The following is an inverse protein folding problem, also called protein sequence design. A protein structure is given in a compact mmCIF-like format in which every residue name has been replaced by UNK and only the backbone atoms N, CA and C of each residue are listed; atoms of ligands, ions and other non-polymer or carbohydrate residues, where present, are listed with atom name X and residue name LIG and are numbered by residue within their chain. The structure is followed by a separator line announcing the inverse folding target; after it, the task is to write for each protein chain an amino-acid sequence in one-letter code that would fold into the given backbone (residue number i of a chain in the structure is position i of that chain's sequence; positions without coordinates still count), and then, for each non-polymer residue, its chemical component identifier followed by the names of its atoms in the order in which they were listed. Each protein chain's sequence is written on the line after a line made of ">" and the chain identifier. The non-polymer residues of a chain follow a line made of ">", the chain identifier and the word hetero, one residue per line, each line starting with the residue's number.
data_IF_133795470506
#
_entry.id   IF_133795470506
#
_cell.length_a   1.000
_cell.length_b   1.000
_cell.length_c   1.000
_cell.angle_alpha   90.00
_cell.angle_beta   90.00
_cell.angle_gamma   90.00
#
_symmetry.space_group_name_H-M   'P 1'
#
loop_
_entity.id
_entity.type
_entity.pdbx_description
1 polymer ?
#
# COMPACT_ATOMS: atom_id res chain seq x y z
N UNK A 1 -21.09 6.18 1.69
CA UNK A 1 -22.04 6.09 0.55
C UNK A 1 -23.46 5.69 0.35
N UNK A 2 -24.40 5.96 0.49
CA UNK A 2 -25.64 5.22 0.40
C UNK A 2 -25.51 4.58 -1.59
N UNK A 3 -26.17 3.95 -0.93
CA UNK A 3 -26.24 2.66 -2.37
C UNK A 3 -27.66 3.34 -3.13
N UNK A 4 -27.97 4.06 -3.55
CA UNK A 4 -28.74 4.89 -4.66
C UNK A 4 -27.77 5.58 -5.27
N UNK A 5 -26.25 5.87 -4.37
CA UNK A 5 -25.50 6.57 -5.52
C UNK A 5 -24.04 5.67 -5.81
N UNK A 6 -24.31 3.98 -5.69
CA UNK A 6 -23.49 3.32 -5.66
C UNK A 6 -23.14 2.63 -7.39
N UNK A 7 -22.10 3.00 -8.41
CA UNK A 7 -22.22 2.55 -9.79
C UNK A 7 -23.28 1.21 -10.17
N UNK A 8 -23.15 1.08 -11.10
CA UNK A 8 -23.87 -0.29 -11.22
C UNK A 8 -22.89 -1.44 -11.29
N UNK A 9 -21.97 -1.35 -11.70
CA UNK A 9 -21.25 -2.67 -11.81
C UNK A 9 -20.35 -2.66 -10.23
N UNK A 10 -20.60 -2.36 -9.00
CA UNK A 10 -20.08 -2.53 -7.77
C UNK A 10 -21.37 -3.36 -7.59
N UNK A 11 -21.18 -4.90 -7.52
CA UNK A 11 -22.05 -5.42 -7.23
C UNK A 11 -21.86 -5.98 -5.45
N UNK A 12 -20.58 -5.87 -4.63
CA UNK A 12 -20.43 -6.49 -3.98
C UNK A 12 -20.41 -5.27 -2.57
N UNK A 13 -20.52 -5.80 -1.47
CA UNK A 13 -20.03 -4.20 -0.50
C UNK A 13 -18.48 -4.38 0.06
N UNK A 14 -18.13 -3.12 0.01
CA UNK A 14 -17.14 -2.50 0.29
C UNK A 14 -16.56 -3.26 1.59
N UNK A 15 -15.12 -3.41 1.54
CA UNK A 15 -14.52 -3.71 3.28
C UNK A 15 -14.56 -2.65 3.93
N UNK A 16 -14.89 -2.85 4.89
CA UNK A 16 -14.65 -1.81 5.75
C UNK A 16 -13.39 -0.52 5.93
N UNK A 17 -12.17 -1.17 5.28
CA UNK A 17 -11.41 -0.11 5.16
C UNK A 17 -11.11 0.63 3.75
N UNK A 18 -12.07 0.26 2.60
CA UNK A 18 -12.25 0.88 1.33
C UNK A 18 -12.60 2.20 1.75
N UNK A 19 -11.91 3.30 0.98
CA UNK A 19 -11.98 4.69 1.46
C UNK A 19 -11.99 5.58 -0.39
N UNK A 20 -12.10 4.57 -1.08
CA UNK A 20 -12.13 5.16 -2.19
C UNK A 20 -13.42 5.36 -3.09
N UNK A 21 -14.17 6.56 -3.26
CA UNK A 21 -15.19 6.87 -4.17
C UNK A 21 -14.95 5.90 -5.14
N UNK A 22 -16.18 5.09 -5.63
CA UNK A 22 -16.53 4.40 -6.60
C UNK A 22 -17.32 5.46 -8.12
N UNK A 23 -16.88 5.19 -8.92
CA UNK A 23 -18.07 6.13 -10.19
C UNK A 23 -18.33 5.40 -11.32
N UNK A 24 -19.89 5.42 -11.68
CA UNK A 24 -19.84 4.78 -12.70
C UNK A 24 -19.11 4.42 -13.76
N UNK A 25 -18.45 5.81 -14.37
CA UNK A 25 -17.45 5.62 -15.60
C UNK A 25 -16.25 5.17 -15.20
N UNK A 26 -15.84 4.84 -13.89
CA UNK A 26 -14.74 3.94 -13.66
C UNK A 26 -14.59 3.28 -14.85
N UNK A 27 -12.90 3.34 -15.20
CA UNK A 27 -12.51 2.04 -16.47
C UNK A 27 -12.66 0.68 -15.28
N UNK A 28 -12.87 -0.08 -16.00
CA UNK A 28 -12.20 -1.66 -15.40
C UNK A 28 -11.34 -1.83 -14.90
N UNK A 29 -10.30 -1.16 -15.03
CA UNK A 29 -8.87 -1.61 -14.53
C UNK A 29 -8.90 -0.90 -13.38
N UNK A 30 -9.53 0.17 -13.04
CA UNK A 30 -9.59 1.38 -12.09
C UNK A 30 -10.32 1.29 -10.58
N UNK A 31 -11.17 -0.40 -11.13
CA UNK A 31 -12.40 -0.68 -10.36
C UNK A 31 -11.92 -1.18 -8.94
N UNK A 32 -11.57 -0.78 -8.49
CA UNK A 32 -10.57 -1.37 -6.86
C UNK A 32 -10.83 -0.49 -5.81
N UNK A 33 -10.45 -1.46 -4.75
CA UNK A 33 -10.77 -0.50 -3.13
C UNK A 33 -9.68 -0.16 -2.73
N UNK A 34 -9.13 0.84 -1.81
CA UNK A 34 -8.42 0.79 -1.26
C UNK A 34 -8.73 2.04 0.03
N UNK A 35 -7.36 1.47 0.76
CA UNK A 35 -7.95 2.42 2.00
C UNK A 35 -7.09 3.35 1.97
N UNK A 36 -7.21 4.67 3.31
CA UNK A 36 -6.89 5.64 3.26
C UNK A 36 -5.48 5.31 3.11
N UNK A 37 -4.20 6.15 2.63
CA UNK A 37 -2.89 5.82 2.91
C UNK A 37 -2.36 6.68 4.14
N UNK A 38 -1.73 5.29 4.60
CA UNK A 38 -0.95 6.23 5.57
C UNK A 38 0.77 6.26 5.28
N UNK A 39 1.23 7.37 5.99
CA UNK A 39 2.65 8.27 5.56
C UNK A 39 3.19 7.71 6.89
N UNK A 40 4.51 7.41 6.49
CA UNK A 40 5.55 6.73 7.13
C UNK A 40 6.45 7.68 7.03
N UNK A 41 7.08 8.68 8.23
CA UNK A 41 8.34 9.38 7.52
C UNK A 41 9.81 8.76 7.62
N UNK A 42 10.44 8.37 6.66
CA UNK A 42 11.52 7.55 6.73
C UNK A 42 13.07 8.33 6.70
N UNK A 43 14.35 7.68 6.68
CA UNK A 43 15.57 7.71 6.22
C UNK A 43 15.69 6.38 5.44
N UNK A 44 16.04 7.03 4.50
CA UNK A 44 16.38 5.56 3.39
C UNK A 44 17.65 6.25 2.43
N UNK A 45 18.54 5.37 2.06
CA UNK A 45 19.72 4.93 1.04
C UNK A 45 19.09 5.25 -0.02
N UNK A 46 19.37 6.48 -1.08
CA UNK A 46 18.97 6.05 -2.37
C UNK A 46 19.22 5.03 -3.26
N UNK A 47 20.64 5.11 -3.59
CA UNK A 47 21.22 3.61 -4.53
C UNK A 47 22.56 3.21 -4.28
N UNK A 48 22.98 2.88 -2.36
CA UNK A 48 24.26 2.34 -2.22
C UNK A 48 23.58 0.86 -1.67
N UNK A 49 24.09 -0.60 -2.13
CA UNK A 49 24.12 -1.43 -1.63
C UNK A 49 24.26 -1.54 -0.17
N UNK A 50 25.49 -1.08 0.40
CA UNK A 50 25.20 -0.87 1.94
C UNK A 50 25.39 0.89 2.23
N UNK A 51 24.71 1.40 2.70
CA UNK A 51 24.34 2.90 2.84
C UNK A 51 25.57 3.75 3.83
N UNK A 52 25.76 4.19 3.84
CA UNK A 52 26.87 5.16 4.47
C UNK A 52 25.77 6.43 5.14
N UNK A 53 26.35 7.02 6.20
CA UNK A 53 25.44 8.19 6.68
C UNK A 53 25.36 9.33 5.19
N UNK A 54 26.40 9.77 5.09
CA UNK A 54 26.04 10.82 3.68
C UNK A 54 24.81 10.24 2.34
N UNK A 55 24.83 9.25 2.60
CA UNK A 55 23.78 8.61 1.57
C UNK A 55 22.72 8.70 1.95
N UNK A 56 22.23 8.98 3.38
CA UNK A 56 20.90 8.52 3.67
C UNK A 56 19.83 10.12 3.74
N UNK A 57 18.88 9.89 3.21
CA UNK A 57 17.98 10.99 3.23
C UNK A 57 16.86 11.04 3.64
N UNK A 58 16.02 11.99 3.78
CA UNK A 58 15.02 11.82 4.39
C UNK A 58 13.70 11.28 3.08
N UNK A 59 12.65 11.10 3.78
CA UNK A 59 11.46 10.75 2.51
C UNK A 59 10.79 10.13 3.57
N UNK A 60 9.16 10.00 2.92
CA UNK A 60 8.06 9.74 3.26
C UNK A 60 7.57 8.42 2.33
N UNK A 61 7.28 7.44 3.08
CA UNK A 61 6.54 6.56 2.59
C UNK A 61 5.29 6.41 2.73
N UNK A 62 4.49 5.93 1.66
CA UNK A 62 3.14 6.08 1.87
C UNK A 62 2.86 4.27 2.20
N UNK A 63 1.88 3.70 2.23
CA UNK A 63 1.34 2.08 2.41
C UNK A 63 0.37 2.18 2.88
N UNK A 64 -0.66 1.25 1.56
CA UNK A 64 -1.97 1.27 1.17
C UNK A 64 -2.49 0.08 0.93
N UNK A 65 -3.61 -0.90 1.49
CA UNK A 65 -4.29 -2.02 0.89
C UNK A 65 -4.66 -1.25 -0.35
N UNK A 66 -5.05 -2.72 -1.41
CA UNK A 66 -6.04 -2.64 -2.35
C UNK A 66 -6.70 -4.20 -2.80
N UNK A 67 -7.85 -4.20 -3.78
CA UNK A 67 -8.24 -4.90 -3.47
C UNK A 67 -8.78 -4.99 -5.17
N UNK A 68 -9.03 -5.39 -6.15
CA UNK A 68 -9.54 -5.41 -7.12
C UNK A 68 -10.79 -5.61 -6.78
N UNK A 69 -12.15 -5.03 -7.40
CA UNK A 69 -13.52 -5.40 -7.45
C UNK A 69 -13.97 -7.04 -7.79
N UNK A 70 -14.42 -7.92 -7.29
CA UNK A 70 -14.81 -9.04 -7.54
C UNK A 70 -13.79 -10.00 -7.30
N UNK A 71 -12.77 -9.59 -6.82
CA UNK A 71 -11.32 -10.41 -6.81
C UNK A 71 -11.24 -10.52 -5.23
N UNK A 72 -10.97 -12.09 -4.38
CA UNK A 72 -10.44 -12.13 -3.73
C UNK A 72 -8.83 -11.55 -2.99
N UNK A 73 -8.37 -11.17 -3.91
CA UNK A 73 -6.60 -11.12 -3.44
C UNK A 73 -6.55 -9.72 -3.23
N UNK A 74 -6.06 -9.85 -1.99
CA UNK A 74 -5.68 -8.19 -1.00
C UNK A 74 -4.30 -8.10 -1.21
N UNK A 75 -3.74 -6.56 -1.44
CA UNK A 75 -2.36 -6.89 -1.88
C UNK A 75 -2.49 -5.28 -0.95
N UNK A 76 -0.92 -5.02 -0.54
CA UNK A 76 -0.22 -4.55 0.16
C UNK A 76 0.60 -2.99 -0.95
N UNK A 77 1.06 -2.42 -0.84
CA UNK A 77 1.90 -1.10 -1.46
C UNK A 77 2.45 -0.27 -0.66
N UNK A 78 3.62 -0.21 -0.66
CA UNK A 78 4.64 0.62 -0.03
C UNK A 78 5.25 1.41 -1.57
N UNK A 79 5.42 2.49 -1.45
CA UNK A 79 5.97 3.76 -2.30
C UNK A 79 6.59 4.89 -1.89
N UNK A 80 7.52 5.26 -2.21
CA UNK A 80 7.82 6.89 -2.39
C UNK A 80 6.40 7.52 -2.69
N UNK A 81 6.55 8.72 -1.08
CA UNK A 81 5.79 9.91 -1.84
C UNK A 81 6.03 10.78 -2.65
N UNK A 82 7.05 11.02 -2.82
CA UNK A 82 7.49 12.06 -3.76
C UNK A 82 8.45 11.61 -4.80
N UNK A 83 8.21 9.94 -5.66
CA UNK A 83 8.94 9.66 -6.46
C UNK A 83 8.08 8.62 -6.86
N UNK A 84 8.34 8.66 -8.31
CA UNK A 84 7.23 7.79 -9.13
C UNK A 84 8.13 6.20 -9.09
N UNK A 85 9.09 6.01 -8.89
CA UNK A 85 9.78 4.95 -8.42
C UNK A 85 9.50 3.60 -8.14
N UNK A 86 10.03 2.85 -8.21
CA UNK A 86 9.71 1.10 -8.41
C UNK A 86 8.75 1.42 -6.67
N UNK A 87 7.60 0.97 -6.95
CA UNK A 87 7.32 0.28 -5.53
C UNK A 87 7.19 -1.30 -5.44
N UNK A 88 6.58 -1.23 -3.79
CA UNK A 88 6.79 -2.88 -3.57
C UNK A 88 5.17 -3.38 -3.24
N UNK A 89 4.98 -3.93 -4.25
CA UNK A 89 3.34 -4.50 -4.43
C UNK A 89 3.26 -5.65 -3.94
N UNK A 90 2.57 -6.31 -2.53
CA UNK A 90 2.69 -7.37 -2.05
C UNK A 90 1.59 -8.10 -1.92
N UNK A 91 1.26 -9.50 -2.20
CA UNK A 91 -0.26 -10.38 -0.95
C UNK A 91 -0.35 -9.50 -0.23
N UNK A 92 -1.44 -10.06 1.03
CA UNK A 92 -1.60 -9.74 2.21
C UNK A 92 -1.08 -10.60 2.98
N UNK A 93 -0.49 -12.08 2.69
CA UNK A 93 0.33 -13.34 2.91
C UNK A 93 1.35 -12.75 2.86
N UNK A 94 2.10 -12.30 1.66
CA UNK A 94 3.81 -12.08 1.73
C UNK A 94 3.80 -10.71 2.59
N UNK A 95 3.05 -9.97 2.38
CA UNK A 95 3.26 -8.72 3.64
C UNK A 95 3.20 -8.74 4.88
N UNK A 96 2.65 -9.66 5.43
CA UNK A 96 2.33 -10.10 7.00
C UNK A 96 4.10 -11.40 7.00
N UNK A 97 4.31 -12.20 5.88
CA UNK A 97 5.48 -12.35 6.10
C UNK A 97 6.42 -11.73 6.41
N UNK A 98 6.63 -10.66 5.43
CA UNK A 98 7.47 -9.56 5.21
C UNK A 98 7.59 -8.61 6.85
N UNK A 99 6.33 -8.52 7.50
CA UNK A 99 6.36 -7.68 8.27
C UNK A 99 6.63 -8.85 9.80
N UNK A 100 6.65 -9.64 9.71
CA UNK A 100 7.11 -10.90 10.74
C UNK A 100 8.67 -11.04 10.91
N UNK A 101 9.09 -11.03 9.64
CA UNK A 101 10.83 -11.13 9.61
C UNK A 101 11.51 -9.43 10.07
N UNK A 102 10.59 -8.38 9.40
CA UNK A 102 11.43 -7.13 9.83
C UNK A 102 11.49 -7.35 10.99
N UNK A 103 10.33 -7.68 11.59
CA UNK A 103 10.13 -7.45 13.41
C UNK A 103 11.49 -8.85 14.02
N UNK A 104 11.72 -10.02 13.28
CA UNK A 104 13.12 -10.67 13.56
C UNK A 104 14.42 -10.20 13.48
N UNK A 105 14.71 -9.16 12.48
CA UNK A 105 15.96 -8.41 11.96
C UNK A 105 15.74 -7.03 13.02
N UNK A 106 14.99 -6.43 13.58
CA UNK A 106 14.75 -5.40 14.20
C UNK A 106 14.89 -5.98 15.75
N UNK A 107 14.52 -7.30 16.34
CA UNK A 107 15.19 -8.18 17.50
C UNK A 107 16.44 -8.00 17.51
N UNK A 108 16.94 -8.20 16.65
CA UNK A 108 18.49 -8.74 16.58
C UNK A 108 19.45 -7.55 16.90
N UNK A 109 18.98 -6.38 15.98
CA UNK A 109 19.50 -5.01 15.90
C UNK A 109 19.72 -4.20 17.41
N UNK A 110 18.42 -5.16 18.57
CA UNK A 110 18.37 -4.33 20.03
C UNK A 110 19.51 -4.35 20.57
N UNK A 111 19.94 -3.52 21.56
CA UNK A 111 21.13 -3.40 22.37
C UNK A 111 20.77 -4.87 23.70
#
# INVERSE_FOLDING_TARGET
>A
MTGADAPTWLRERCPAWCAREHLEDDHPEDRYHHSEPAFVPAVAAAADTVPVTASLEPMTLVVWLGRHVDSPLTWVAVEPAERREPRLVLTEESARALHEQLGHQLALAAP
#
